data_IF_855043338878
#
_entry.id   IF_855043338878
#
_cell.length_a   1.000
_cell.length_b   1.000
_cell.length_c   1.000
_cell.angle_alpha   90.00
_cell.angle_beta   90.00
_cell.angle_gamma   90.00
#
_symmetry.space_group_name_H-M   'P 1'
#
loop_
_entity.id
_entity.type
_entity.pdbx_description
1 polymer ?
#
# COMPACT_ATOMS: atom_id res chain seq x y z
N UNK A 1 -25.28 -11.55 -15.50
CA UNK A 1 -24.51 -10.64 -15.02
C UNK A 1 -24.50 -11.42 -13.02
N UNK A 2 -23.45 -11.08 -12.32
CA UNK A 2 -23.44 -11.15 -10.66
C UNK A 2 -23.78 -12.73 -10.66
N UNK A 3 -22.76 -13.56 -11.09
CA UNK A 3 -22.06 -15.05 -9.99
C UNK A 3 -22.12 -14.36 -8.79
N UNK A 4 -23.29 -14.90 -7.77
CA UNK A 4 -23.41 -14.84 -6.22
C UNK A 4 -21.30 -15.33 -6.17
N UNK A 5 -20.24 -13.82 -5.67
CA UNK A 5 -19.11 -14.47 -5.00
C UNK A 5 -19.06 -14.31 -3.21
N UNK A 6 -19.51 -15.87 -3.10
CA UNK A 6 -19.81 -15.97 -1.83
C UNK A 6 -18.52 -15.10 -0.88
N UNK A 7 -18.85 -14.48 0.02
CA UNK A 7 -17.38 -13.99 0.96
C UNK A 7 -16.85 -15.08 1.61
N UNK A 8 -14.99 -15.32 0.55
CA UNK A 8 -14.77 -15.82 1.31
C UNK A 8 -14.37 -15.84 3.11
N UNK A 9 -14.59 -16.83 3.80
CA UNK A 9 -14.70 -17.06 5.24
C UNK A 9 -13.09 -16.65 5.50
N UNK A 10 -12.73 -15.73 6.99
CA UNK A 10 -11.63 -15.23 7.22
C UNK A 10 -10.58 -16.44 7.09
N UNK A 11 -11.47 -18.27 7.54
CA UNK A 11 -10.90 -19.24 8.02
C UNK A 11 -10.46 -19.83 6.39
N UNK A 12 -10.71 -19.67 5.28
CA UNK A 12 -10.34 -20.29 4.30
C UNK A 12 -9.19 -19.58 3.75
N UNK A 13 -9.63 -17.89 4.09
CA UNK A 13 -8.67 -17.35 3.72
C UNK A 13 -7.25 -17.10 4.49
N UNK A 14 -7.46 -17.82 5.67
CA UNK A 14 -6.40 -18.14 6.50
C UNK A 14 -5.24 -19.73 6.00
N UNK A 15 -6.24 -19.94 5.73
CA UNK A 15 -5.63 -21.84 5.18
C UNK A 15 -4.96 -21.23 3.88
N UNK A 16 -5.48 -20.58 3.07
CA UNK A 16 -5.36 -20.48 1.42
C UNK A 16 -3.84 -19.44 1.41
N UNK A 17 -3.43 -18.41 2.48
CA UNK A 17 -2.42 -17.46 2.45
C UNK A 17 -0.71 -18.08 2.25
N UNK A 18 -0.87 -19.55 3.52
CA UNK A 18 0.04 -20.52 3.94
C UNK A 18 1.01 -20.69 2.73
N UNK A 19 0.34 -21.05 1.62
CA UNK A 19 0.74 -21.01 0.85
C UNK A 19 1.53 -20.38 -0.39
N UNK A 20 1.22 -19.15 -0.18
CA UNK A 20 1.37 -18.10 -0.77
C UNK A 20 3.07 -17.35 -0.93
N UNK A 21 3.70 -17.27 -1.79
CA UNK A 21 5.10 -16.46 -1.64
C UNK A 21 5.10 -15.24 -0.92
N UNK A 22 5.85 -14.56 -0.26
CA UNK A 22 6.45 -13.40 0.38
C UNK A 22 5.59 -12.69 -0.22
N UNK A 23 6.07 -12.31 -1.55
CA UNK A 23 5.79 -11.15 -2.38
C UNK A 23 4.78 -11.16 -2.93
N UNK A 24 3.74 -12.21 -3.11
CA UNK A 24 2.40 -12.17 -3.21
C UNK A 24 1.63 -11.82 -2.14
N UNK A 25 1.99 -11.92 -0.65
CA UNK A 25 1.15 -11.65 0.67
C UNK A 25 1.79 -9.76 0.39
N UNK A 26 2.48 -9.50 0.33
CA UNK A 26 2.86 -8.04 0.16
C UNK A 26 1.99 -7.31 -0.63
N UNK A 27 1.60 -8.37 -2.11
CA UNK A 27 0.74 -7.79 -3.30
C UNK A 27 -0.34 -7.78 -2.54
N UNK A 28 -0.76 -8.83 -2.19
CA UNK A 28 -2.48 -8.72 -2.27
C UNK A 28 -2.93 -7.96 -0.45
N UNK A 29 -1.93 -6.87 0.42
CA UNK A 29 -1.88 -6.05 1.47
C UNK A 29 -1.95 -4.23 0.38
N UNK A 30 -1.16 -4.54 -0.50
CA UNK A 30 -1.22 -3.15 -1.55
C UNK A 30 -2.59 -3.38 -2.22
N UNK A 31 -3.34 -4.18 -2.77
CA UNK A 31 -4.63 -4.54 -3.17
C UNK A 31 -5.55 -4.51 -2.57
N UNK A 32 -5.42 -4.73 -1.00
CA UNK A 32 -6.77 -4.25 0.03
C UNK A 32 -6.96 -3.01 0.77
N UNK A 33 -5.69 -2.56 0.96
CA UNK A 33 -5.28 -1.19 1.14
C UNK A 33 -5.66 -0.06 0.19
N UNK A 34 -5.79 -0.02 -1.26
CA UNK A 34 -5.95 0.11 -1.80
C UNK A 34 -7.49 0.30 -2.48
N UNK A 35 -7.98 -1.31 -2.23
CA UNK A 35 -9.67 -1.06 -2.51
C UNK A 35 -10.35 -0.34 -1.48
N UNK A 36 -9.83 -0.33 0.25
CA UNK A 36 -9.97 0.24 1.49
C UNK A 36 -10.26 2.28 1.05
N UNK A 37 -9.26 2.18 0.25
CA UNK A 37 -9.03 3.71 0.01
C UNK A 37 -9.84 3.97 -1.16
N UNK A 38 -10.35 3.37 -1.94
CA UNK A 38 -11.58 3.72 -3.02
C UNK A 38 -12.80 3.75 -2.26
N UNK A 39 -13.25 2.46 -1.30
CA UNK A 39 -14.70 2.48 -0.42
C UNK A 39 -14.27 3.99 0.25
N UNK A 40 -13.56 4.29 0.92
CA UNK A 40 -13.53 5.45 1.80
C UNK A 40 -13.88 6.68 0.72
N UNK A 41 -13.20 6.68 -0.45
CA UNK A 41 -13.17 7.61 -1.24
C UNK A 41 -14.93 7.84 -1.81
N UNK A 42 -15.31 6.77 -1.86
CA UNK A 42 -16.64 6.39 -2.59
C UNK A 42 -17.85 6.99 -1.26
N UNK A 43 -17.43 6.44 -0.12
CA UNK A 43 -18.18 6.76 1.25
C UNK A 43 -18.18 8.41 1.54
N UNK A 44 -17.45 9.12 1.30
CA UNK A 44 -17.06 10.40 1.46
C UNK A 44 -17.67 11.44 0.44
N UNK A 45 -18.06 10.77 -0.99
CA UNK A 45 -19.00 11.07 -2.03
C UNK A 45 -20.05 11.08 -1.78
N UNK A 46 -20.70 9.70 -1.38
CA UNK A 46 -21.79 9.40 -0.88
C UNK A 46 -22.52 10.34 0.52
N UNK A 47 -21.37 10.65 1.57
CA UNK A 47 -21.81 11.40 2.60
C UNK A 47 -22.18 12.72 1.95
N UNK A 48 -21.32 13.27 1.21
CA UNK A 48 -21.59 14.38 0.68
C UNK A 48 -22.35 15.19 -0.02
N UNK A 49 -23.23 14.00 -0.71
CA UNK A 49 -24.14 13.97 -1.56
C UNK A 49 -25.41 13.88 -0.27
N UNK A 50 -25.82 13.00 0.60
CA UNK A 50 -26.64 13.49 1.35
C UNK A 50 -26.61 14.16 1.85
N UNK A 51 -25.79 15.21 1.87
CA UNK A 51 -25.95 16.91 2.36
C UNK A 51 -26.71 17.83 1.62
N UNK A 52 -26.19 17.31 0.36
CA UNK A 52 -26.20 18.52 -0.67
C UNK A 52 -27.35 18.16 -1.48
N UNK A 53 -27.72 16.94 -2.03
CA UNK A 53 -28.68 17.10 -2.93
C UNK A 53 -29.88 16.38 -2.74
N UNK A 54 -29.81 15.48 -1.67
CA UNK A 54 -30.73 14.43 -1.06
C UNK A 54 -32.17 15.41 -0.64
N UNK A 55 -33.07 15.28 -1.36
CA UNK A 55 -34.24 15.77 -0.76
C UNK A 55 -35.73 14.81 0.10
N UNK A 56 -35.39 13.57 -0.26
CA UNK A 56 -36.27 12.40 0.38
C UNK A 56 -35.84 12.02 1.37
N UNK A 57 -36.39 11.59 2.57
CA UNK A 57 -35.97 10.78 3.68
C UNK A 57 -35.73 9.25 3.04
N UNK A 58 -36.70 8.41 2.08
CA UNK A 58 -36.11 7.40 1.74
C UNK A 58 -35.15 7.34 0.89
N UNK A 59 -34.46 7.98 0.31
CA UNK A 59 -33.10 8.25 -0.40
C UNK A 59 -31.94 8.42 0.30
N UNK A 60 -32.24 8.79 1.16
CA UNK A 60 -31.19 9.26 2.15
C UNK A 60 -31.13 7.79 3.13
N UNK A 61 -32.13 7.12 3.24
CA UNK A 61 -32.30 5.35 4.39
C UNK A 61 -31.56 4.50 3.32
N UNK A 62 -31.92 5.33 1.99
CA UNK A 62 -30.94 3.99 1.11
C UNK A 62 -29.42 4.09 1.15
N UNK A 63 -29.08 5.79 0.75
CA UNK A 63 -27.68 5.99 0.44
C UNK A 63 -26.91 5.71 1.81
N UNK A 64 -27.67 5.85 2.77
CA UNK A 64 -27.32 5.73 4.58
C UNK A 64 -26.73 3.73 4.50
N UNK A 65 -27.34 2.98 4.07
CA UNK A 65 -27.63 1.48 3.87
C UNK A 65 -26.22 1.44 3.39
N UNK A 66 -26.29 1.94 1.55
CA UNK A 66 -24.99 1.89 0.79
C UNK A 66 -23.64 2.08 1.53
N UNK A 67 -23.82 3.12 2.37
CA UNK A 67 -22.19 3.32 3.05
C UNK A 67 -21.92 2.66 3.91
N UNK A 68 -22.93 1.82 4.53
CA UNK A 68 -22.77 1.11 6.36
C UNK A 68 -22.17 -0.36 5.47
N UNK A 69 -22.85 -0.54 4.39
CA UNK A 69 -22.66 -2.01 3.67
C UNK A 69 -20.78 -1.92 3.20
N UNK A 70 -20.68 -0.85 2.25
CA UNK A 70 -19.43 -0.47 2.09
C UNK A 70 -18.14 -0.56 3.13
N UNK A 71 -18.29 -0.02 4.73
CA UNK A 71 -18.09 0.03 6.03
C UNK A 71 -17.89 -1.55 6.34
N UNK A 72 -18.98 -2.51 6.38
CA UNK A 72 -18.84 -3.79 6.67
C UNK A 72 -17.50 -4.35 6.12
N UNK A 73 -17.65 -3.94 4.49
CA UNK A 73 -16.80 -4.45 3.40
C UNK A 73 -15.27 -4.44 3.81
N UNK A 74 -14.92 -2.87 3.73
CA UNK A 74 -13.92 -1.90 4.54
C UNK A 74 -13.44 -2.85 5.49
N UNK A 75 -14.26 -3.06 6.95
CA UNK A 75 -13.66 -3.99 8.37
C UNK A 75 -12.98 -4.95 7.95
N UNK A 76 -14.37 -5.96 6.60
CA UNK A 76 -13.64 -7.15 5.89
C UNK A 76 -12.38 -7.76 5.48
N UNK A 77 -12.06 -6.61 4.69
CA UNK A 77 -10.68 -6.11 3.66
C UNK A 77 -9.66 -6.08 5.40
N UNK A 78 -9.39 -4.98 6.21
CA UNK A 78 -8.72 -5.06 7.28
C UNK A 78 -8.63 -6.42 7.90
N UNK A 79 -9.50 -7.14 8.34
CA UNK A 79 -9.54 -8.11 8.72
C UNK A 79 -8.43 -8.97 7.87
N UNK A 80 -8.23 -9.36 6.72
CA UNK A 80 -7.79 -10.04 5.63
C UNK A 80 -6.08 -9.55 5.89
N UNK A 81 -6.19 -7.98 5.48
CA UNK A 81 -4.96 -7.53 6.56
C UNK A 81 -4.07 -8.21 7.70
N UNK A 82 -5.36 -8.46 8.71
CA UNK A 82 -4.46 -8.66 9.65
C UNK A 82 -4.26 -9.98 9.75
N UNK A 83 -4.85 -11.00 8.96
CA UNK A 83 -4.20 -12.67 8.57
C UNK A 83 -3.13 -12.38 7.87
N UNK A 84 -2.95 -12.01 7.10
CA UNK A 84 -1.68 -11.13 6.23
C UNK A 84 -0.68 -11.08 6.95
N UNK A 85 -0.82 -10.17 7.79
CA UNK A 85 0.32 -9.85 9.05
C UNK A 85 1.12 -10.96 9.83
N UNK A 86 -0.09 -11.77 10.58
CA UNK A 86 -0.32 -12.50 11.79
C UNK A 86 0.69 -14.08 10.82
N UNK A 87 0.73 -14.02 9.20
CA UNK A 87 1.28 -15.15 8.45
C UNK A 87 2.92 -14.79 8.05
N UNK A 88 2.92 -13.63 8.00
CA UNK A 88 4.24 -12.88 7.91
C UNK A 88 5.11 -13.35 9.07
N UNK A 89 4.62 -12.99 10.07
CA UNK A 89 4.83 -13.52 11.35
C UNK A 89 5.10 -14.50 11.81
N UNK A 90 4.51 -15.51 11.76
CA UNK A 90 4.13 -16.70 11.86
C UNK A 90 5.88 -17.35 10.56
N UNK A 91 5.93 -16.81 9.86
CA UNK A 91 7.40 -17.15 8.97
C UNK A 91 8.56 -16.64 9.91
N UNK A 92 8.51 -15.98 10.84
CA UNK A 92 9.01 -15.88 11.60
C UNK A 92 9.67 -14.37 11.50
N UNK A 93 9.51 -13.63 10.37
CA UNK A 93 9.83 -12.13 9.33
C UNK A 93 9.19 -11.13 10.27
N UNK A 94 9.70 -9.92 10.70
CA UNK A 94 8.80 -8.95 11.10
C UNK A 94 8.14 -8.15 10.14
N UNK A 95 6.94 -8.10 10.37
CA UNK A 95 6.28 -6.99 9.59
C UNK A 95 6.49 -5.74 9.24
N UNK A 96 6.13 -5.55 7.68
CA UNK A 96 6.88 -4.38 7.55
C UNK A 96 5.38 -3.03 6.50
N UNK A 97 5.61 -2.39 7.39
CA UNK A 97 4.22 -1.19 6.96
C UNK A 97 4.37 -0.92 5.20
N UNK A 98 3.50 -1.26 4.79
CA UNK A 98 4.01 -0.88 2.85
C UNK A 98 3.78 0.91 2.56
N UNK A 99 3.10 1.47 3.70
CA UNK A 99 3.65 2.99 3.87
C UNK A 99 5.14 3.33 4.56
N UNK A 100 5.68 2.28 4.94
CA UNK A 100 6.80 2.83 5.49
C UNK A 100 7.93 2.88 4.32
N UNK A 101 7.76 2.19 3.46
CA UNK A 101 8.93 1.41 1.93
C UNK A 101 7.68 2.41 1.23
N UNK A 102 7.03 2.83 1.03
CA UNK A 102 6.67 4.37 0.14
C UNK A 102 7.53 5.76 0.17
N UNK A 103 8.04 5.57 1.91
CA UNK A 103 9.24 7.27 2.25
C UNK A 103 10.51 7.21 2.04
N UNK A 104 11.62 5.78 2.31
CA UNK A 104 12.31 4.75 2.47
C UNK A 104 12.65 4.41 0.94
N UNK A 105 12.92 5.40 -0.11
CA UNK A 105 13.79 4.62 -1.31
C UNK A 105 14.96 3.38 -0.77
N UNK A 106 15.45 3.51 0.22
CA UNK A 106 16.84 3.05 0.79
C UNK A 106 16.39 1.77 1.73
N UNK A 107 15.34 1.67 2.14
CA UNK A 107 14.98 0.37 2.92
C UNK A 107 15.43 -1.32 2.84
N UNK A 108 16.62 -1.75 3.13
CA UNK A 108 16.64 -2.75 2.47
C UNK A 108 15.65 -3.96 2.50
N UNK A 109 15.19 -4.62 1.30
CA UNK A 109 14.21 -5.91 1.20
C UNK A 109 15.98 -6.57 1.52
N UNK A 110 16.33 -6.94 2.61
CA UNK A 110 16.86 -8.03 2.92
C UNK A 110 16.40 -9.20 3.22
N UNK A 111 16.17 -10.16 2.28
CA UNK A 111 15.95 -11.47 2.57
C UNK A 111 16.96 -11.77 3.28
N UNK A 112 17.11 -12.61 4.41
CA UNK A 112 18.22 -13.22 4.74
C UNK A 112 19.13 -13.78 4.04
N UNK A 113 20.32 -13.78 4.87
CA UNK A 113 21.63 -14.32 4.97
C UNK A 113 22.31 -13.80 6.20
N UNK A 114 22.66 -14.93 6.83
CA UNK A 114 23.24 -14.66 8.22
C UNK A 114 25.33 -14.75 7.94
N UNK A 115 25.98 -14.44 9.18
CA UNK A 115 27.27 -14.28 9.03
C UNK A 115 27.88 -13.43 8.56
N UNK A 116 28.38 -12.48 10.13
CA UNK A 116 29.81 -12.94 10.14
C UNK A 116 30.99 -11.03 9.49
N UNK A 117 30.87 -10.56 10.27
CA UNK A 117 32.62 -9.58 10.95
C UNK A 117 33.02 -9.43 9.90
N UNK A 118 33.32 -8.33 9.78
CA UNK A 118 34.66 -7.62 9.08
C UNK A 118 34.97 -6.52 8.08
N UNK A 119 35.12 -5.32 8.89
CA UNK A 119 36.33 -4.34 9.20
C UNK A 119 36.96 -3.77 7.61
N UNK A 120 36.77 -2.54 7.67
CA UNK A 120 38.05 -1.94 6.73
C UNK A 120 38.01 -1.85 5.93
N UNK A 121 37.82 -0.86 4.93
CA UNK A 121 38.68 -0.39 3.52
C UNK A 121 38.67 1.10 3.01
N UNK A 122 38.73 1.92 3.70
CA UNK A 122 38.97 3.40 3.28
C UNK A 122 40.01 3.31 1.90
N UNK A 123 39.22 4.06 0.71
CA UNK A 123 40.57 4.29 -0.03
C UNK A 123 39.78 5.78 -1.03
N UNK A 124 40.31 7.04 -0.87
CA UNK A 124 40.94 7.97 -1.09
C UNK A 124 41.48 7.63 -2.40
N UNK A 125 41.17 8.38 -3.35
CA UNK A 125 41.72 8.65 -4.86
C UNK A 125 41.59 10.16 -5.18
N UNK A 126 41.87 10.64 -5.56
CA UNK A 126 42.43 12.54 -6.17
C UNK A 126 43.05 12.58 -7.43
N UNK A 127 42.43 13.71 -7.83
CA UNK A 127 42.87 14.79 -8.85
C UNK A 127 43.26 13.80 -10.36
N UNK A 128 42.94 14.92 -11.70
CA UNK A 128 43.28 15.65 -12.40
C UNK A 128 42.37 16.62 -12.96
N UNK A 129 41.85 17.54 -13.27
CA UNK A 129 43.20 18.51 -13.72
C UNK A 129 42.70 18.75 -15.25
N UNK A 130 41.77 19.43 -15.96
CA UNK A 130 42.21 20.71 -16.97
C UNK A 130 41.46 21.02 -18.04
N UNK A 131 41.24 22.48 -18.29
CA UNK A 131 41.51 23.06 -19.69
C UNK A 131 39.19 23.71 -19.77
N UNK A 132 39.23 25.09 -19.53
CA UNK A 132 39.56 26.15 -20.13
C UNK A 132 39.07 26.57 -21.14
N UNK A 133 38.21 27.46 -21.31
CA UNK A 133 37.90 28.31 -22.60
C UNK A 133 35.92 28.86 -22.45
N UNK A 134 36.04 30.09 -22.07
CA UNK A 134 35.55 31.26 -22.76
C UNK A 134 34.33 31.64 -23.70
N UNK A 135 33.77 32.76 -23.10
CA UNK A 135 32.80 33.33 -24.00
C UNK A 135 31.58 32.87 -23.33
N UNK A 136 30.50 34.05 -23.37
CA UNK A 136 30.39 34.92 -23.85
C UNK A 136 28.81 34.49 -24.28
N UNK A 137 27.77 34.37 -24.22
CA UNK A 137 27.03 35.55 -24.53
C UNK A 137 25.59 35.74 -23.83
N UNK A 138 25.02 36.70 -23.54
CA UNK A 138 23.60 37.29 -23.11
C UNK A 138 23.05 36.83 -23.87
N UNK A 139 21.48 36.19 -23.74
CA UNK A 139 20.40 36.22 -24.72
C UNK A 139 18.94 35.79 -23.79
N UNK A 140 18.06 36.84 -23.92
CA UNK A 140 16.99 37.71 -23.54
C UNK A 140 16.06 36.68 -24.13
N UNK A 141 15.14 36.36 -23.23
CA UNK A 141 13.75 36.17 -23.67
C UNK A 141 12.99 36.65 -24.26
N UNK A 142 12.36 35.31 -24.82
CA UNK A 142 10.78 35.52 -26.06
C UNK A 142 9.78 34.16 -25.09
#
# INVERSE_FOLDING_TARGET
MSTESLPITPGAFAEAIKELPLALLYSKVSELTNSITHLHRSNAELRAFLLESCDSEEEKKELETYIKENEDVAVSMNERIALLKTEVENRGLPWIELDQLKNDPIAPVTNGTGNGNGSTGATQDATESQSQGEGGEDGVYL
#
